data_IF_832704769668
#
_entry.id   IF_832704769668
#
_cell.length_a   1.000
_cell.length_b   1.000
_cell.length_c   1.000
_cell.angle_alpha   90.00
_cell.angle_beta   90.00
_cell.angle_gamma   90.00
#
_symmetry.space_group_name_H-M   'P 1'
#
loop_
_entity.id
_entity.type
_entity.pdbx_description
1 polymer ?
#
# COMPACT_ATOMS: atom_id res chain seq x y z
N UNK A 1 -88.01 22.21 -25.12
CA UNK A 1 -86.69 23.53 -25.79
C UNK A 1 -85.65 23.38 -24.57
N UNK A 2 -84.77 22.30 -24.53
CA UNK A 2 -83.95 21.93 -23.70
C UNK A 2 -82.14 22.15 -23.98
N UNK A 3 -81.68 22.95 -23.45
CA UNK A 3 -80.06 23.57 -24.18
C UNK A 3 -78.86 22.78 -23.58
N UNK A 4 -78.49 21.99 -24.89
CA UNK A 4 -77.36 21.06 -24.08
C UNK A 4 -76.52 22.19 -24.27
N UNK A 5 -75.31 22.13 -23.09
CA UNK A 5 -74.10 23.00 -22.85
C UNK A 5 -73.37 22.32 -22.70
N UNK A 6 -72.39 22.28 -23.73
CA UNK A 6 -71.27 21.53 -24.82
C UNK A 6 -69.75 22.00 -23.51
N UNK A 7 -69.56 21.45 -22.30
CA UNK A 7 -68.29 21.77 -21.77
C UNK A 7 -67.16 21.25 -22.69
N UNK A 8 -66.32 22.37 -23.31
CA UNK A 8 -65.27 21.56 -23.56
C UNK A 8 -63.98 21.59 -22.54
N UNK A 9 -63.34 20.42 -22.09
CA UNK A 9 -62.46 19.88 -21.16
C UNK A 9 -61.11 20.02 -22.22
N UNK A 10 -60.29 21.32 -21.69
CA UNK A 10 -58.92 21.68 -22.41
C UNK A 10 -58.09 20.73 -21.48
N UNK A 11 -57.71 19.32 -21.68
CA UNK A 11 -56.35 18.26 -21.30
C UNK A 11 -55.51 19.71 -21.29
N UNK A 12 -54.57 19.95 -20.60
CA UNK A 12 -53.33 20.37 -20.54
C UNK A 12 -52.37 19.37 -20.61
N UNK A 13 -51.61 18.35 -21.37
CA UNK A 13 -50.69 17.53 -21.25
C UNK A 13 -49.14 18.62 -20.93
N UNK A 14 -48.87 18.62 -19.40
CA UNK A 14 -47.65 18.57 -18.92
C UNK A 14 -46.53 17.89 -19.10
N UNK A 15 -46.49 18.56 -20.07
CA UNK A 15 -44.42 17.71 -20.33
C UNK A 15 -43.87 17.45 -19.42
N UNK A 16 -43.10 16.71 -18.73
CA UNK A 16 -42.60 16.29 -17.69
C UNK A 16 -40.90 15.98 -18.23
N UNK A 17 -40.29 17.30 -18.67
CA UNK A 17 -39.02 17.25 -19.49
C UNK A 17 -38.13 16.80 -17.90
N UNK A 18 -38.22 14.95 -18.19
CA UNK A 18 -36.81 14.62 -17.47
C UNK A 18 -35.21 14.81 -17.77
N UNK A 19 -35.34 15.94 -17.19
CA UNK A 19 -33.54 15.90 -17.24
C UNK A 19 -33.01 15.07 -16.87
N UNK A 20 -32.48 13.89 -17.25
CA UNK A 20 -31.24 12.41 -17.31
C UNK A 20 -30.34 13.59 -16.62
N UNK A 21 -29.89 13.42 -15.79
CA UNK A 21 -28.35 13.72 -15.42
C UNK A 21 -27.67 12.42 -15.44
N UNK A 22 -26.71 12.58 -16.52
CA UNK A 22 -25.40 11.76 -16.70
C UNK A 22 -24.63 12.28 -15.71
N UNK A 23 -25.02 11.18 -14.57
CA UNK A 23 -23.61 10.79 -13.70
C UNK A 23 -23.03 10.25 -14.61
N UNK A 24 -21.74 11.20 -15.21
CA UNK A 24 -20.57 10.63 -15.52
C UNK A 24 -20.14 9.88 -14.57
N UNK A 25 -20.38 8.71 -14.44
CA UNK A 25 -19.50 7.21 -13.68
C UNK A 25 -17.74 7.90 -13.89
N UNK A 26 -17.41 8.56 -12.86
CA UNK A 26 -15.43 8.78 -13.08
C UNK A 26 -14.88 7.27 -13.15
N UNK A 27 -14.64 6.70 -14.29
CA UNK A 27 -13.68 6.17 -14.22
C UNK A 27 -12.80 5.97 -13.46
N UNK A 28 -12.66 5.82 -11.91
CA UNK A 28 -11.78 5.97 -11.10
C UNK A 28 -10.60 5.19 -11.66
N UNK A 29 -9.36 6.07 -12.03
CA UNK A 29 -7.89 5.48 -13.02
C UNK A 29 -7.81 4.32 -11.78
N UNK A 30 -8.07 3.02 -12.12
CA UNK A 30 -7.43 1.92 -11.41
C UNK A 30 -6.03 2.19 -11.18
N UNK A 31 -5.21 2.99 -10.40
CA UNK A 31 -4.58 2.96 -10.06
C UNK A 31 -4.00 1.36 -9.84
N UNK A 32 -2.98 1.00 -10.45
CA UNK A 32 -2.56 -0.16 -10.48
C UNK A 32 -1.89 -0.10 -9.27
N UNK A 33 -1.88 -1.07 -8.35
CA UNK A 33 -1.59 -1.17 -7.32
C UNK A 33 0.26 -1.13 -6.94
N UNK A 34 1.15 -0.95 -6.18
CA UNK A 34 2.56 -1.34 -6.49
C UNK A 34 2.66 -2.59 -5.70
N UNK A 35 3.68 -3.33 -5.82
CA UNK A 35 3.83 -4.76 -5.16
C UNK A 35 5.33 -4.71 -5.13
N UNK A 36 5.70 -4.84 -4.03
CA UNK A 36 7.26 -5.41 -3.69
C UNK A 36 7.43 -6.23 -3.35
N UNK A 37 8.27 -7.33 -3.36
CA UNK A 37 8.43 -8.41 -2.88
C UNK A 37 9.75 -8.69 -1.94
N UNK A 38 9.86 -8.83 -1.23
CA UNK A 38 11.08 -8.86 -0.08
C UNK A 38 11.14 -10.30 0.46
N UNK A 39 12.08 -11.23 -0.05
CA UNK A 39 12.42 -12.52 0.66
C UNK A 39 12.27 -12.07 2.05
N UNK A 40 12.54 -13.38 2.84
CA UNK A 40 12.48 -13.08 4.23
C UNK A 40 12.96 -14.53 5.03
N UNK A 41 13.44 -14.56 5.95
CA UNK A 41 13.81 -15.97 6.71
C UNK A 41 12.78 -16.47 7.29
N UNK A 42 11.88 -15.83 7.91
CA UNK A 42 11.15 -16.07 8.81
C UNK A 42 9.78 -15.32 8.63
N UNK A 43 8.24 -15.92 8.61
CA UNK A 43 7.35 -14.83 8.39
C UNK A 43 7.19 -14.46 9.61
N UNK A 44 7.12 -15.01 10.88
CA UNK A 44 6.00 -14.31 11.84
C UNK A 44 6.84 -12.94 12.68
N UNK A 45 8.84 -13.21 12.38
CA UNK A 45 9.27 -12.03 13.47
C UNK A 45 9.35 -10.95 11.70
N UNK A 46 9.31 -11.21 10.53
CA UNK A 46 9.24 -10.17 9.54
C UNK A 46 7.61 -9.29 9.49
N UNK A 47 6.62 -10.16 9.48
CA UNK A 47 4.79 -9.63 9.94
C UNK A 47 4.69 -8.18 11.00
N UNK A 48 5.22 -9.10 12.44
CA UNK A 48 5.69 -8.82 13.86
C UNK A 48 6.22 -7.09 13.48
N UNK A 49 7.57 -7.76 13.03
CA UNK A 49 8.17 -5.92 12.35
C UNK A 49 7.47 -4.61 11.64
N UNK A 50 6.64 -5.36 10.41
CA UNK A 50 6.52 -4.43 9.52
C UNK A 50 5.03 -3.87 10.49
N UNK A 51 3.98 -4.58 10.90
CA UNK A 51 2.84 -4.24 11.86
C UNK A 51 3.25 -3.45 12.68
N UNK A 52 4.02 -3.62 13.85
CA UNK A 52 4.41 -2.95 14.74
C UNK A 52 5.26 -1.90 14.56
N UNK A 53 6.23 -1.46 13.92
CA UNK A 53 7.29 -0.61 14.07
C UNK A 53 6.86 0.21 12.54
N UNK A 54 6.40 -0.15 11.37
CA UNK A 54 6.42 0.66 10.41
C UNK A 54 5.06 1.12 10.05
N UNK A 55 4.13 0.61 10.78
CA UNK A 55 2.02 0.88 10.15
C UNK A 55 1.94 -0.02 8.77
N UNK A 56 2.15 -1.29 8.53
CA UNK A 56 1.54 -2.12 7.63
C UNK A 56 0.33 -2.50 8.59
N UNK A 57 -0.07 -3.05 7.27
CA UNK A 57 -1.59 -3.49 7.54
C UNK A 57 -1.39 -4.93 7.27
N UNK A 58 -1.92 -6.48 7.81
CA UNK A 58 -1.97 -7.32 7.00
C UNK A 58 -2.92 -7.65 6.27
N UNK A 59 -3.13 -7.87 4.74
CA UNK A 59 -3.96 -7.74 4.04
C UNK A 59 -4.44 -9.44 3.53
N UNK A 60 -3.66 -10.21 3.31
CA UNK A 60 -3.51 -11.76 3.53
C UNK A 60 -2.12 -12.36 4.11
N UNK A 61 -2.46 -13.38 4.63
CA UNK A 61 -1.15 -14.49 5.16
C UNK A 61 -1.73 -15.94 4.89
N UNK A 62 -0.68 -16.68 4.45
CA UNK A 62 -0.57 -17.87 4.08
C UNK A 62 0.61 -18.64 5.12
N UNK A 63 0.27 -18.71 6.21
CA UNK A 63 1.56 -19.37 7.06
C UNK A 63 2.25 -20.62 6.67
N UNK A 64 3.56 -20.98 6.53
CA UNK A 64 4.56 -20.01 7.01
C UNK A 64 5.55 -19.31 6.11
N UNK A 65 5.24 -19.32 5.16
CA UNK A 65 5.94 -19.41 4.18
C UNK A 65 5.21 -17.74 3.08
N UNK A 66 4.23 -17.26 3.80
CA UNK A 66 3.69 -15.96 3.20
C UNK A 66 3.09 -15.15 3.82
N UNK A 67 3.28 -13.44 3.61
CA UNK A 67 2.29 -12.72 3.99
C UNK A 67 2.38 -11.30 2.38
N UNK A 68 0.99 -11.03 2.67
CA UNK A 68 0.68 -9.33 1.93
C UNK A 68 0.69 -8.55 2.97
N UNK A 69 1.22 -7.61 2.89
CA UNK A 69 0.88 -6.14 3.92
C UNK A 69 0.71 -5.20 3.06
N UNK A 70 0.14 -3.96 3.51
CA UNK A 70 -0.20 -2.74 2.86
C UNK A 70 0.21 -1.35 3.74
N UNK A 71 0.69 -0.46 3.04
CA UNK A 71 0.59 0.68 3.69
C UNK A 71 0.42 2.07 2.49
N UNK A 72 -0.77 2.71 2.58
CA UNK A 72 -1.07 2.80 1.46
C UNK A 72 -1.28 2.42 0.21
N UNK A 73 -0.61 3.14 -0.84
CA UNK A 73 -0.53 2.37 -1.88
C UNK A 73 0.40 1.32 -2.53
N UNK A 74 1.28 0.98 -1.15
CA UNK A 74 2.15 -0.08 -1.83
C UNK A 74 1.15 -1.49 -1.16
N UNK A 75 1.76 -2.57 -1.38
CA UNK A 75 1.78 -3.93 -0.91
C UNK A 75 2.91 -4.42 -0.93
N UNK A 76 3.30 -4.80 0.29
CA UNK A 76 4.78 -5.19 0.61
C UNK A 76 4.43 -6.94 0.58
N UNK A 77 4.94 -7.60 -0.32
CA UNK A 77 4.67 -9.14 -0.13
C UNK A 77 6.06 -9.70 0.52
N UNK A 78 5.79 -10.17 1.31
CA UNK A 78 6.80 -11.41 2.27
C UNK A 78 6.41 -12.33 1.82
N UNK A 79 7.76 -13.43 1.60
CA UNK A 79 8.08 -14.50 0.92
C UNK A 79 9.67 -15.11 1.88
N UNK A 80 9.12 -16.45 2.21
CA UNK A 80 10.69 -17.48 2.37
C UNK A 80 11.39 -18.24 0.63
N UNK A 81 12.38 -18.11 1.19
CA UNK A 81 12.68 -18.82 0.23
C UNK A 81 12.75 -20.54 0.23
N UNK A 82 11.65 -20.63 0.98
CA UNK A 82 11.45 -22.42 0.81
C UNK A 82 9.86 -22.41 1.03
N UNK A 83 9.54 -23.75 1.00
CA UNK A 83 7.87 -23.83 0.43
C UNK A 83 7.50 -23.98 -1.01
N UNK A 84 5.82 -24.19 -0.93
CA UNK A 84 5.48 -24.42 -2.56
C UNK A 84 4.99 -23.17 -3.39
N UNK A 85 5.62 -21.97 -2.72
CA UNK A 85 5.22 -21.09 -3.60
C UNK A 85 6.19 -20.99 -4.85
N UNK A 86 5.93 -19.99 -5.98
CA UNK A 86 6.88 -19.75 -6.44
C UNK A 86 8.14 -18.75 -6.49
N UNK A 87 8.24 -17.47 -5.62
CA UNK A 87 9.21 -17.59 -5.26
C UNK A 87 10.73 -18.25 -4.51
N UNK A 88 9.69 -18.98 -3.75
CA UNK A 88 10.89 -20.06 -3.23
C UNK A 88 11.67 -21.39 -4.63
N UNK A 89 10.95 -21.00 -5.67
CA UNK A 89 12.06 -21.97 -6.97
C UNK A 89 13.06 -21.35 -7.09
N UNK A 90 14.16 -22.50 -7.09
CA UNK A 90 16.02 -21.45 -7.70
C UNK A 90 15.14 -21.23 -9.32
N UNK A 91 16.11 -20.52 -9.63
CA UNK A 91 16.49 -19.85 -10.99
C UNK A 91 17.06 -21.26 -11.72
N UNK A 92 17.07 -20.83 -13.26
CA UNK A 92 17.53 -21.96 -14.21
C UNK A 92 18.94 -22.45 -14.01
N UNK A 93 19.58 -21.08 -13.34
CA UNK A 93 21.27 -21.48 -12.91
C UNK A 93 21.30 -22.03 -11.38
N UNK A 94 19.96 -22.39 -10.61
CA UNK A 94 20.25 -22.65 -9.60
C UNK A 94 20.60 -22.28 -8.30
N UNK A 95 20.82 -20.97 -8.62
CA UNK A 95 20.65 -20.07 -7.22
C UNK A 95 18.68 -19.51 -6.90
N UNK A 96 18.79 -19.43 -5.85
CA UNK A 96 17.53 -18.90 -4.70
C UNK A 96 17.84 -17.37 -4.35
N UNK A 97 16.66 -16.89 -4.40
CA UNK A 97 16.27 -15.65 -4.09
C UNK A 97 16.77 -15.46 -2.29
N UNK A 98 17.71 -14.65 -2.03
CA UNK A 98 17.73 -14.58 -0.59
C UNK A 98 17.35 -13.10 -0.34
N UNK A 99 17.27 -13.03 0.65
CA UNK A 99 16.80 -11.38 1.87
C UNK A 99 17.92 -10.30 1.23
N UNK A 100 17.84 -9.73 1.68
CA UNK A 100 18.67 -8.38 1.67
C UNK A 100 18.97 -7.52 0.56
N UNK A 101 20.28 -7.40 0.46
CA UNK A 101 20.68 -6.03 -0.82
C UNK A 101 20.78 -4.52 -1.02
N UNK A 102 20.42 -4.25 -1.94
CA UNK A 102 20.50 -2.63 -1.69
C UNK A 102 19.55 -1.82 -2.43
N UNK A 103 18.50 -2.58 -2.84
CA UNK A 103 17.35 -2.22 -3.13
C UNK A 103 16.31 -1.72 -1.96
N UNK A 104 15.73 -1.01 -2.01
CA UNK A 104 14.53 -0.73 -0.75
C UNK A 104 13.37 0.07 -1.02
N UNK A 105 12.52 -0.48 -0.36
CA UNK A 105 11.38 0.86 0.16
C UNK A 105 11.69 1.83 0.57
N UNK A 106 11.22 2.81 0.04
CA UNK A 106 11.59 4.39 0.50
C UNK A 106 10.00 4.67 1.59
N UNK A 107 9.97 5.03 2.71
CA UNK A 107 8.61 4.86 3.67
C UNK A 107 8.79 6.65 4.26
N UNK A 108 8.07 7.49 3.69
CA UNK A 108 8.25 9.06 3.99
C UNK A 108 7.49 8.82 5.56
N UNK A 109 8.26 10.04 5.81
CA UNK A 109 7.64 10.15 7.37
C UNK A 109 7.88 12.30 7.82
N UNK A 110 7.23 12.33 8.81
CA UNK A 110 7.11 13.65 8.96
C UNK A 110 7.79 14.40 10.23
N UNK A 111 8.70 13.04 10.97
CA UNK A 111 9.49 13.70 11.81
C UNK A 111 10.60 12.60 11.51
N UNK A 112 11.45 12.68 11.05
CA UNK A 112 12.52 11.84 10.86
C UNK A 112 13.49 11.40 12.71
N UNK A 113 13.65 12.66 13.45
CA UNK A 113 14.41 12.28 14.13
C UNK A 113 13.40 11.80 15.43
N UNK A 114 12.30 12.21 15.69
CA UNK A 114 11.30 11.29 16.57
C UNK A 114 10.82 9.96 16.11
N UNK A 115 10.72 9.63 15.21
CA UNK A 115 10.78 8.25 14.70
C UNK A 115 11.58 7.64 14.52
N UNK A 116 12.76 8.06 14.41
CA UNK A 116 14.13 7.29 14.67
C UNK A 116 14.28 7.02 16.56
N UNK A 117 14.24 8.25 17.29
CA UNK A 117 13.71 7.72 18.69
C UNK A 117 13.20 6.76 19.28
N UNK A 118 12.07 6.88 18.17
CA UNK A 118 10.81 6.12 19.00
C UNK A 118 11.51 4.46 18.34
N UNK A 119 11.94 4.34 17.43
CA UNK A 119 12.27 2.88 16.94
C UNK A 119 13.71 2.76 17.49
N UNK A 120 14.82 3.25 18.01
CA UNK A 120 16.15 3.02 18.77
C UNK A 120 15.28 2.61 20.29
N UNK A 121 14.32 3.28 20.69
CA UNK A 121 13.88 2.74 22.54
C UNK A 121 13.15 1.54 21.76
N UNK A 122 12.54 0.45 20.84
CA UNK A 122 12.74 -0.21 20.99
C UNK A 122 13.73 -1.29 20.42
N UNK A 123 14.70 -0.82 20.28
CA UNK A 123 15.91 -1.88 19.78
C UNK A 123 16.35 -1.78 18.31
N UNK A 124 15.58 -1.32 17.55
CA UNK A 124 15.52 -1.20 16.35
C UNK A 124 17.18 -1.07 16.01
N UNK A 125 17.82 -1.78 14.64
CA UNK A 125 18.90 -1.04 14.25
C UNK A 125 18.84 -0.67 13.24
N UNK A 126 19.79 0.43 13.03
CA UNK A 126 19.93 1.27 12.34
C UNK A 126 21.13 1.00 11.29
N UNK A 127 21.69 0.94 9.70
CA UNK A 127 22.64 0.51 9.38
C UNK A 127 23.70 2.37 9.31
N UNK A 128 23.05 3.17 9.47
CA UNK A 128 24.18 4.11 9.57
C UNK A 128 23.39 5.62 10.00
N UNK A 129 24.09 6.84 10.65
CA UNK A 129 23.28 8.51 10.92
C UNK A 129 22.67 8.52 10.14
N UNK A 130 21.34 9.05 10.50
CA UNK A 130 20.99 10.38 9.86
C UNK A 130 21.41 11.32 8.56
N UNK A 131 21.34 10.73 7.73
CA UNK A 131 21.98 11.79 6.61
C UNK A 131 21.29 13.04 6.23
N UNK A 132 21.49 13.69 5.90
CA UNK A 132 21.24 15.28 4.87
C UNK A 132 21.74 15.22 4.20
N UNK A 133 20.57 15.71 3.09
CA UNK A 133 21.31 16.24 1.71
C UNK A 133 19.84 17.51 1.01
N UNK A 134 19.91 17.99 -0.28
CA UNK A 134 19.02 18.98 -0.77
C UNK A 134 17.54 18.70 -0.92
N UNK A 135 17.32 17.36 -0.83
CA UNK A 135 16.14 16.87 -0.70
C UNK A 135 15.32 16.02 0.31
N UNK A 136 16.19 16.43 1.56
CA UNK A 136 15.55 16.22 2.76
C UNK A 136 16.89 15.59 3.54
N UNK A 137 16.43 14.38 4.65
CA UNK A 137 16.84 13.71 5.46
C UNK A 137 16.29 12.13 5.32
N UNK A 138 17.37 11.39 5.83
CA UNK A 138 17.02 10.00 5.40
C UNK A 138 17.72 8.95 6.08
N UNK A 139 17.82 7.84 6.75
CA UNK A 139 17.98 6.77 7.27
C UNK A 139 17.60 5.51 7.18
N UNK A 140 18.81 4.49 7.05
CA UNK A 140 18.45 3.27 7.33
C UNK A 140 18.21 2.31 8.00
N UNK A 141 17.22 1.07 8.44
CA UNK A 141 17.32 0.53 8.93
C UNK A 141 16.91 -1.36 8.35
N UNK A 142 17.12 -2.35 8.69
CA UNK A 142 16.92 -3.37 8.41
C UNK A 142 15.79 -3.93 9.44
N UNK A 143 14.97 -4.95 7.96
CA UNK A 143 14.15 -5.90 9.00
C UNK A 143 14.93 -7.04 9.91
N UNK A 144 14.05 -8.02 10.44
CA UNK A 144 14.48 -9.20 10.73
C UNK A 144 15.32 -9.81 9.82
N UNK A 145 14.68 -10.02 8.26
CA UNK A 145 15.79 -10.58 7.46
C UNK A 145 16.92 -10.24 6.88
N UNK A 146 17.37 -8.69 7.09
CA UNK A 146 18.14 -7.98 6.42
C UNK A 146 17.91 -7.27 5.32
N UNK A 147 16.47 -7.37 4.93
CA UNK A 147 16.35 -6.09 4.26
C UNK A 147 15.94 -4.88 4.24
N UNK A 148 16.60 -4.15 3.62
CA UNK A 148 17.05 -2.27 3.99
C UNK A 148 15.26 -1.65 3.36
N UNK A 149 15.40 -0.69 4.84
CA UNK A 149 14.16 0.11 4.32
C UNK A 149 14.52 1.11 4.80
N UNK A 150 14.14 2.36 4.13
CA UNK A 150 14.80 3.63 3.96
C UNK A 150 13.37 4.82 4.97
N UNK A 151 14.02 5.25 6.21
CA UNK A 151 12.87 6.53 6.66
C UNK A 151 13.15 7.48 5.49
N UNK A 152 12.67 8.05 5.26
CA UNK A 152 12.60 9.70 4.47
C UNK A 152 11.68 10.61 4.76
N UNK A 153 12.55 11.81 5.39
CA UNK A 153 11.99 13.29 5.89
C UNK A 153 11.90 14.13 4.43
N UNK A 154 11.21 14.80 3.92
CA UNK A 154 11.65 15.59 2.88
C UNK A 154 11.92 17.37 3.06
N UNK A 155 12.56 17.95 2.88
CA UNK A 155 12.95 19.01 3.47
C UNK A 155 12.01 19.77 3.19
N UNK A 156 11.79 20.57 3.99
CA UNK A 156 10.39 22.43 4.03
C UNK A 156 10.76 23.03 3.25
#
# INVERSE_FOLDING_TARGET
MKKAILVLVLTVCVGSLQLRSNAQSGKEANMSTIRVRYMINDLDPAVSFYTKYLGFEVKQEAKPNFAMLTRGNLELVLSTNYGPGGAAQPMLDGRKAEPGGWNRIILNVDDLEAEVARLRKANIHFRNNIAKGPGGSEILLDDPSGNPIELFQSAR
#
